data_IF_099315472036
#
_entry.id   IF_099315472036
#
_cell.length_a   1.000
_cell.length_b   1.000
_cell.length_c   1.000
_cell.angle_alpha   90.00
_cell.angle_beta   90.00
_cell.angle_gamma   90.00
#
_symmetry.space_group_name_H-M   'P 1'
#
loop_
_entity.id
_entity.type
_entity.pdbx_description
1 polymer ?
#
# COMPACT_ATOMS: atom_id res chain seq x y z
N UNK A 1 6.65 17.55 7.75
CA UNK A 1 7.15 16.54 6.70
C UNK A 1 6.15 15.59 6.55
N UNK A 2 5.40 15.49 5.52
CA UNK A 2 3.99 14.11 5.60
C UNK A 2 5.10 12.78 5.35
N UNK A 3 4.47 11.85 5.93
CA UNK A 3 4.86 10.42 5.86
C UNK A 3 5.89 9.78 4.79
N UNK A 4 5.38 10.48 3.57
CA UNK A 4 5.87 10.03 2.36
C UNK A 4 7.13 10.95 2.71
N UNK A 5 7.31 11.93 2.71
CA UNK A 5 8.66 12.67 2.37
C UNK A 5 9.98 12.78 3.63
N UNK A 6 9.38 12.21 4.75
CA UNK A 6 10.38 11.24 5.38
C UNK A 6 10.62 9.91 5.23
N UNK A 7 10.14 8.95 4.08
CA UNK A 7 10.36 7.67 3.76
C UNK A 7 11.10 7.92 2.80
N UNK A 8 10.94 9.04 2.09
CA UNK A 8 11.29 9.24 0.82
C UNK A 8 13.16 9.41 0.81
N UNK A 9 13.27 10.15 2.40
CA UNK A 9 14.25 10.46 2.58
C UNK A 9 15.50 9.75 3.22
N UNK A 10 14.67 8.62 3.74
CA UNK A 10 15.74 7.28 4.20
C UNK A 10 15.63 6.45 3.14
N UNK A 11 14.80 6.30 2.56
CA UNK A 11 15.17 5.57 0.63
C UNK A 11 16.40 6.24 0.46
N UNK A 12 16.39 7.60 0.03
CA UNK A 12 17.65 7.42 -0.52
C UNK A 12 19.26 7.50 -0.26
N UNK A 13 19.55 6.80 1.12
CA UNK A 13 20.20 6.63 1.72
C UNK A 13 20.55 5.26 1.69
N UNK A 14 19.81 4.38 1.74
CA UNK A 14 19.54 2.62 2.29
C UNK A 14 19.23 1.70 0.97
N UNK A 15 20.68 0.79 0.80
CA UNK A 15 20.88 0.30 -0.47
C UNK A 15 20.32 -1.26 -0.27
N UNK A 16 19.92 -1.22 1.35
CA UNK A 16 19.82 -2.48 1.70
C UNK A 16 18.37 -3.44 0.76
N UNK A 17 18.53 -4.63 0.54
CA UNK A 17 17.56 -5.71 -0.61
C UNK A 17 16.45 -5.82 0.03
N UNK A 18 16.01 -4.97 1.34
CA UNK A 18 14.47 -5.46 1.47
C UNK A 18 14.06 -4.02 1.51
N UNK A 19 14.47 -2.85 1.23
CA UNK A 19 14.01 -1.76 1.47
C UNK A 19 12.88 -1.29 0.46
N UNK A 20 12.51 -1.72 -1.13
CA UNK A 20 11.40 -2.06 -1.64
C UNK A 20 10.62 -2.40 -1.50
N UNK A 21 10.68 -3.18 -0.61
CA UNK A 21 10.02 -4.39 -0.42
C UNK A 21 8.90 -3.98 0.95
N UNK A 22 9.78 -3.26 2.21
CA UNK A 22 9.53 -2.80 3.34
C UNK A 22 8.59 -1.57 2.90
N UNK A 23 8.95 -0.54 1.96
CA UNK A 23 8.28 0.66 1.87
C UNK A 23 7.51 0.25 0.97
N UNK A 24 7.39 -0.75 -0.14
CA UNK A 24 6.12 -0.95 -0.57
C UNK A 24 5.08 -1.29 0.07
N UNK A 25 5.35 -1.79 1.54
CA UNK A 25 4.15 -2.69 1.97
C UNK A 25 3.47 -0.61 2.53
N UNK A 26 4.94 0.57 3.22
CA UNK A 26 4.53 1.64 3.68
C UNK A 26 3.75 2.11 2.75
N UNK A 27 3.92 2.32 1.34
CA UNK A 27 3.32 2.83 0.34
C UNK A 27 1.70 2.43 0.01
N UNK A 28 1.44 0.85 0.19
CA UNK A 28 0.37 0.52 0.07
C UNK A 28 -0.34 1.10 1.67
N UNK A 29 0.26 1.09 2.88
CA UNK A 29 -0.45 1.72 3.97
C UNK A 29 -1.08 3.03 3.69
N UNK A 30 -0.02 4.18 3.28
CA UNK A 30 -0.18 5.55 2.38
C UNK A 30 -1.14 5.72 1.53
N UNK A 31 -1.15 4.60 0.81
CA UNK A 31 -2.28 4.67 -0.17
C UNK A 31 -3.93 4.57 0.32
N UNK A 32 -3.84 3.74 1.03
CA UNK A 32 -5.30 3.46 1.96
C UNK A 32 -5.43 4.55 3.02
N UNK A 33 -4.60 5.40 3.16
CA UNK A 33 -4.73 6.92 4.40
C UNK A 33 -5.14 8.01 3.48
N UNK A 34 -4.62 8.34 2.41
CA UNK A 34 -4.99 8.59 1.48
C UNK A 34 -6.39 8.96 0.79
N UNK A 35 -6.76 7.63 0.87
CA UNK A 35 -8.05 7.12 0.58
C UNK A 35 -9.01 7.61 1.43
N UNK A 36 -8.79 7.27 2.41
CA UNK A 36 -9.74 7.82 3.69
C UNK A 36 -10.04 9.38 4.02
N UNK A 37 -9.10 10.00 3.09
CA UNK A 37 -9.04 11.34 3.83
C UNK A 37 -9.90 12.09 2.36
N UNK A 38 -10.73 11.04 1.55
CA UNK A 38 -11.66 11.73 0.57
C UNK A 38 -10.20 11.98 -0.75
N UNK A 39 -8.72 11.47 -0.75
CA UNK A 39 -8.18 11.41 -2.01
C UNK A 39 -8.16 10.08 -2.87
N UNK A 40 -8.97 9.64 -3.40
CA UNK A 40 -9.24 8.74 -4.07
C UNK A 40 -8.15 8.60 -5.38
N UNK A 41 -7.90 9.58 -5.94
CA UNK A 41 -6.66 10.05 -7.24
C UNK A 41 -5.60 10.13 -6.69
N UNK A 42 -4.92 10.79 -5.70
CA UNK A 42 -3.51 10.55 -5.13
C UNK A 42 -3.47 9.16 -4.11
N UNK A 43 -4.19 8.45 -3.55
CA UNK A 43 -4.36 7.22 -3.16
C UNK A 43 -3.85 6.55 -4.17
N UNK A 44 -4.45 6.30 -5.65
CA UNK A 44 -4.35 5.24 -6.81
C UNK A 44 -3.23 5.96 -7.40
N UNK A 45 -2.56 6.34 -7.52
CA UNK A 45 -1.22 7.07 -7.73
C UNK A 45 -0.15 6.43 -6.78
N UNK A 46 -0.59 6.53 -5.44
CA UNK A 46 0.91 5.95 -4.60
C UNK A 46 0.34 4.37 -4.40
N UNK A 47 -0.85 4.21 -4.67
CA UNK A 47 -0.55 2.15 -4.47
C UNK A 47 -0.13 1.63 -6.15
N UNK A 48 -0.28 2.41 -7.31
CA UNK A 48 1.06 1.95 -8.63
C UNK A 48 1.98 2.27 -8.36
N UNK A 49 2.76 2.98 -7.79
CA UNK A 49 3.75 2.88 -7.05
C UNK A 49 4.24 1.85 -6.05
N UNK A 50 3.58 1.64 -4.99
CA UNK A 50 3.70 0.73 -4.13
C UNK A 50 3.70 -0.79 -5.25
N UNK A 51 3.04 -0.66 -5.78
CA UNK A 51 2.66 -1.98 -6.49
C UNK A 51 3.70 -2.33 -7.53
N UNK A 52 4.67 -1.32 -7.80
CA UNK A 52 6.44 -1.49 -8.87
C UNK A 52 7.09 -2.24 -7.89
N UNK A 53 6.83 -1.97 -6.33
CA UNK A 53 8.48 -1.92 -5.55
C UNK A 53 7.96 -3.52 -4.79
N UNK A 54 6.63 -3.97 -5.13
CA UNK A 54 6.48 -5.36 -4.41
C UNK A 54 6.45 -6.38 -5.46
N UNK A 55 6.08 -6.25 -6.62
CA UNK A 55 5.81 -7.31 -7.53
C UNK A 55 7.07 -8.08 -7.55
N UNK A 56 8.43 -7.46 -7.54
CA UNK A 56 9.50 -8.18 -7.89
C UNK A 56 9.67 -9.20 -6.84
N UNK A 57 8.68 -9.31 -5.56
CA UNK A 57 9.18 -10.16 -4.24
C UNK A 57 8.25 -11.62 -4.43
N UNK A 58 7.35 -11.48 -5.55
CA UNK A 58 6.35 -12.94 -6.08
C UNK A 58 5.28 -12.63 -4.49
N UNK A 59 4.85 -13.97 -4.33
CA UNK A 59 3.71 -14.02 -3.75
C UNK A 59 3.74 -14.22 -2.26
N UNK A 60 4.98 -14.35 -1.91
CA UNK A 60 5.15 -14.38 -0.23
C UNK A 60 6.64 -13.48 -0.34
N UNK A 61 6.61 -13.12 1.41
CA UNK A 61 8.08 -12.57 1.55
C UNK A 61 7.92 -12.18 3.09
N UNK A 62 9.03 -12.72 3.22
CA UNK A 62 8.90 -11.97 5.17
C UNK A 62 7.47 -12.65 6.20
N UNK A 63 6.71 -13.28 5.39
CA UNK A 63 5.78 -13.80 6.31
C UNK A 63 4.49 -12.97 6.53
N UNK A 64 4.82 -11.87 4.68
CA UNK A 64 3.48 -11.46 4.31
C UNK A 64 3.04 -12.37 2.85
N UNK A 65 1.63 -12.27 3.17
CA UNK A 65 0.83 -13.22 1.55
C UNK A 65 0.69 -11.88 0.90
N UNK A 66 2.04 -11.29 -0.01
CA UNK A 66 1.74 -10.27 -0.94
C UNK A 66 0.66 -10.63 -2.09
N UNK A 67 0.37 -12.35 -2.33
CA UNK A 67 -0.51 -12.19 -3.10
C UNK A 67 -1.46 -11.85 -3.08
N UNK A 68 -2.27 -11.89 -1.80
CA UNK A 68 -3.44 -11.14 -1.17
C UNK A 68 -3.28 -10.01 -0.67
N UNK A 69 -2.46 -9.62 -0.99
CA UNK A 69 -2.31 -7.70 -0.34
C UNK A 69 -2.63 -7.28 -1.49
N UNK A 70 -1.43 -7.89 -2.66
CA UNK A 70 -1.73 -7.28 -4.22
C UNK A 70 -2.98 -7.18 -4.69
N UNK A 71 -4.42 -8.51 -4.69
CA UNK A 71 -5.21 -8.64 -5.28
C UNK A 71 -6.23 -7.81 -4.22
N UNK A 72 -6.11 -8.20 -2.64
CA UNK A 72 -6.92 -7.00 -2.26
C UNK A 72 -6.71 -5.43 -2.53
N UNK A 73 -5.87 -5.17 -2.65
CA UNK A 73 -5.63 -3.93 -3.44
C UNK A 73 -6.27 -3.57 -4.79
N UNK A 74 -5.57 -4.04 -5.82
CA UNK A 74 -6.47 -4.22 -7.52
C UNK A 74 -7.84 -4.11 -7.23
N UNK A 75 -8.52 -4.86 -6.68
CA UNK A 75 -10.16 -5.03 -6.20
C UNK A 75 -10.84 -3.40 -5.05
N UNK A 76 -10.02 -3.29 -4.31
CA UNK A 76 -10.33 -1.78 -4.15
C UNK A 76 -9.97 -0.36 -5.21
N UNK A 77 -9.23 -0.50 -5.68
CA UNK A 77 -8.66 0.44 -6.88
C UNK A 77 -9.45 0.30 -7.95
N UNK A 78 -9.93 -1.00 -8.56
CA UNK A 78 -11.01 -1.23 -9.52
C UNK A 78 -11.80 -1.29 -9.83
N UNK A 79 -12.25 -1.22 -8.06
CA UNK A 79 -14.29 -0.53 -7.67
C UNK A 79 -14.34 1.07 -6.96
N UNK A 80 -13.51 1.30 -7.58
CA UNK A 80 -13.64 2.65 -6.92
C UNK A 80 -14.34 3.80 -7.93
N UNK A 81 -16.08 3.61 -7.41
CA UNK A 81 -17.01 4.30 -8.35
C UNK A 81 -16.63 5.97 -7.41
N UNK A 82 -16.77 6.90 -8.04
CA UNK A 82 -16.99 8.23 -7.04
C UNK A 82 -17.83 8.43 -6.25
N UNK A 83 -18.74 8.04 -5.84
CA UNK A 83 -19.41 7.86 -4.62
C UNK A 83 -18.74 6.65 -3.24
N UNK A 84 -17.97 7.14 -2.88
CA UNK A 84 -17.08 6.91 -1.34
C UNK A 84 -17.35 7.75 -0.23
N UNK A 85 -18.43 8.09 -0.53
CA UNK A 85 -18.95 9.13 1.30
C UNK A 85 -19.62 8.45 2.03
N UNK A 86 -19.53 7.43 2.21
CA UNK A 86 -19.91 6.67 3.65
C UNK A 86 -18.89 6.17 4.57
N UNK A 87 -19.30 6.11 5.87
CA UNK A 87 -17.94 5.99 7.28
C UNK A 87 -18.25 4.42 7.40
N UNK A 88 -18.38 3.75 6.47
CA UNK A 88 -18.68 1.99 6.60
C UNK A 88 -17.08 1.87 5.64
N UNK A 89 -16.33 2.86 5.01
CA UNK A 89 -15.64 2.25 3.95
C UNK A 89 -14.52 1.71 4.60
N UNK A 90 -14.08 2.16 6.26
CA UNK A 90 -12.99 1.90 6.97
C UNK A 90 -13.21 0.69 7.19
N UNK A 91 -14.18 0.06 7.23
CA UNK A 91 -13.84 -2.14 6.94
C UNK A 91 -13.79 -2.85 5.73
N UNK A 92 -13.62 -1.96 4.62
CA UNK A 92 -13.47 -2.48 3.50
C UNK A 92 -11.91 -2.37 3.30
N UNK A 93 -11.02 -1.75 4.12
CA UNK A 93 -9.63 -1.30 3.46
C UNK A 93 -8.55 -2.70 3.95
N UNK A 94 -8.10 -3.28 3.18
CA UNK A 94 -6.68 -4.33 3.29
C UNK A 94 -5.93 -4.34 4.04
N UNK A 95 -6.23 -5.01 5.22
CA UNK A 95 -4.99 -5.53 6.24
C UNK A 95 -4.22 -6.03 5.88
N UNK A 96 -2.94 -5.49 6.37
CA UNK A 96 -1.95 -6.29 6.08
C UNK A 96 -1.59 -7.16 7.55
N UNK A 97 -2.02 -8.41 6.90
CA UNK A 97 -1.32 -9.85 7.96
C UNK A 97 -0.49 -10.27 7.52
N UNK A 98 0.69 -10.43 9.03
CA UNK A 98 1.40 -11.16 9.08
C UNK A 98 0.88 -12.96 9.13
N UNK A 99 1.24 -13.95 8.98
CA UNK A 99 1.38 -14.98 9.50
C UNK A 99 1.93 -14.95 10.86
N UNK A 100 1.57 -15.90 12.15
CA UNK A 100 1.80 -15.92 13.15
C UNK A 100 3.73 -16.83 13.33
N UNK A 101 4.29 -15.69 14.15
CA UNK A 101 5.70 -16.64 13.91
C UNK A 101 5.87 -17.71 14.56
#
# INVERSE_FOLDING_TARGET
MSAQTTLDEIWVKDESTNKDFLGGLIQCAVSLYHLTNGNPNGAKKIYEKARSMIDPYGDKKDGVDLQKLKTDMDQLYENLNEEFSDLDYLQRVPKIIFDEI
#
